data_IF_578845751841
#
_entry.id   IF_578845751841
#
_cell.length_a   1.000
_cell.length_b   1.000
_cell.length_c   1.000
_cell.angle_alpha   90.00
_cell.angle_beta   90.00
_cell.angle_gamma   90.00
#
_symmetry.space_group_name_H-M   'P 1'
#
loop_
_entity.id
_entity.type
_entity.pdbx_description
1 polymer ?
#
# COMPACT_ATOMS: atom_id res chain seq x y z
N UNK A 1 -44.54 12.02 57.72
CA UNK A 1 -43.40 13.26 56.67
C UNK A 1 -43.00 11.57 56.10
N UNK A 2 -43.06 11.63 54.91
CA UNK A 2 -42.40 10.52 53.75
C UNK A 2 -41.05 10.63 53.37
N UNK A 3 -40.37 9.88 53.54
CA UNK A 3 -38.96 9.29 52.82
C UNK A 3 -38.74 9.09 51.60
N UNK A 4 -38.34 9.29 50.72
CA UNK A 4 -38.09 9.14 49.64
C UNK A 4 -36.61 7.66 49.53
N UNK A 5 -36.76 7.04 48.42
CA UNK A 5 -36.03 6.50 48.07
C UNK A 5 -34.77 6.87 47.60
N UNK A 6 -33.47 6.99 47.48
CA UNK A 6 -32.74 7.30 46.83
C UNK A 6 -31.89 6.20 45.52
N UNK A 7 -32.30 7.16 44.43
CA UNK A 7 -31.87 6.22 43.40
C UNK A 7 -29.95 5.60 43.40
N UNK A 8 -29.85 4.88 43.32
CA UNK A 8 -28.47 4.16 43.53
C UNK A 8 -27.92 3.88 41.83
N UNK A 9 -26.30 4.87 41.83
CA UNK A 9 -26.19 4.51 40.26
C UNK A 9 -25.89 3.58 39.81
N UNK A 10 -27.04 3.52 38.31
CA UNK A 10 -26.56 2.74 37.41
C UNK A 10 -25.40 2.08 37.00
N UNK A 11 -25.16 0.78 37.20
CA UNK A 11 -23.97 0.20 36.97
C UNK A 11 -23.74 -0.31 35.59
N UNK A 12 -23.02 0.18 34.33
CA UNK A 12 -23.47 -0.06 33.51
C UNK A 12 -23.10 -1.84 33.31
N UNK A 13 -23.53 -2.15 32.00
CA UNK A 13 -24.19 -3.98 32.30
C UNK A 13 -22.78 -4.18 32.08
N UNK A 14 -22.45 -5.43 32.40
CA UNK A 14 -21.24 -6.27 32.75
C UNK A 14 -21.09 -6.90 31.75
N UNK A 15 -22.07 -7.06 30.45
CA UNK A 15 -21.86 -7.81 29.23
C UNK A 15 -20.86 -7.06 28.00
N UNK A 16 -21.07 -5.73 27.93
CA UNK A 16 -19.96 -5.20 27.26
C UNK A 16 -18.19 -5.37 27.29
N UNK A 17 -18.08 -5.31 29.36
CA UNK A 17 -16.52 -5.77 29.39
C UNK A 17 -16.32 -6.61 28.79
N UNK A 18 -16.85 -7.89 29.29
CA UNK A 18 -16.47 -9.12 28.43
C UNK A 18 -16.18 -9.31 27.31
N UNK A 19 -17.50 -8.40 26.41
CA UNK A 19 -16.71 -8.64 24.87
C UNK A 19 -15.62 -7.82 24.27
N UNK A 20 -15.67 -6.70 25.12
CA UNK A 20 -14.46 -5.73 24.50
C UNK A 20 -13.23 -6.50 24.71
N UNK A 21 -13.08 -7.95 25.74
CA UNK A 21 -11.97 -8.11 26.40
C UNK A 21 -11.62 -9.20 26.18
N UNK A 22 -12.34 -10.23 25.37
CA UNK A 22 -12.62 -11.37 24.38
C UNK A 22 -12.35 -10.79 22.91
N UNK A 23 -12.42 -9.40 22.28
CA UNK A 23 -12.10 -9.02 21.36
C UNK A 23 -10.34 -8.27 21.00
N UNK A 24 -10.29 -8.24 22.11
CA UNK A 24 -8.67 -7.77 22.64
C UNK A 24 -8.16 -8.62 22.31
N UNK A 25 -8.64 -9.88 23.42
CA UNK A 25 -7.38 -11.28 23.54
C UNK A 25 -7.31 -11.85 22.43
N UNK A 26 -7.96 -11.91 21.33
CA UNK A 26 -8.09 -12.43 20.02
C UNK A 26 -7.25 -11.73 19.26
N UNK A 27 -7.54 -10.71 19.06
CA UNK A 27 -6.78 -9.64 18.31
C UNK A 27 -5.17 -9.55 18.77
N UNK A 28 -4.85 -9.72 20.03
CA UNK A 28 -3.48 -9.56 20.50
C UNK A 28 -3.34 -11.44 20.62
N UNK A 29 -3.33 -12.16 20.42
CA UNK A 29 -3.33 -13.77 19.80
C UNK A 29 -2.72 -13.84 18.59
N UNK A 30 -3.97 -13.16 17.31
CA UNK A 30 -3.93 -13.19 16.09
C UNK A 30 -2.51 -12.63 15.80
N UNK A 31 -1.99 -11.21 16.40
CA UNK A 31 -0.97 -10.97 16.17
C UNK A 31 0.41 -11.25 16.44
N UNK A 32 0.64 -12.51 17.67
CA UNK A 32 1.69 -12.85 18.32
C UNK A 32 1.95 -13.91 17.21
N UNK A 33 0.69 -14.56 15.94
CA UNK A 33 1.01 -15.82 15.29
C UNK A 33 1.39 -15.50 14.29
N UNK A 34 0.80 -14.27 13.48
CA UNK A 34 0.96 -13.57 12.77
C UNK A 34 2.92 -13.00 13.02
N UNK A 35 3.61 -12.34 13.71
CA UNK A 35 4.80 -12.11 14.41
C UNK A 35 5.69 -13.28 14.19
N UNK A 36 5.36 -14.56 14.31
CA UNK A 36 5.80 -15.71 14.60
C UNK A 36 5.99 -16.12 13.32
N UNK A 37 4.63 -16.51 12.60
CA UNK A 37 4.75 -16.72 11.26
C UNK A 37 6.01 -16.15 9.94
N UNK A 38 6.05 -14.56 10.28
CA UNK A 38 6.61 -13.78 9.63
C UNK A 38 8.43 -13.38 10.20
N UNK A 39 8.78 -14.36 11.51
CA UNK A 39 10.10 -14.07 12.14
C UNK A 39 10.68 -15.71 11.15
N UNK A 40 9.10 -16.73 11.22
CA UNK A 40 9.73 -18.18 11.52
C UNK A 40 10.12 -17.81 9.89
N UNK A 41 9.69 -17.44 8.58
CA UNK A 41 9.86 -17.47 7.57
C UNK A 41 11.28 -16.58 6.97
N UNK A 42 11.44 -15.80 7.88
CA UNK A 42 12.70 -14.79 7.95
C UNK A 42 13.78 -15.42 8.62
N UNK A 43 13.89 -16.49 9.01
CA UNK A 43 15.26 -17.79 9.77
C UNK A 43 14.75 -18.82 8.30
N UNK A 44 13.90 -19.23 7.47
CA UNK A 44 13.96 -20.42 6.56
C UNK A 44 14.95 -19.95 5.22
N UNK A 45 14.61 -18.77 4.82
CA UNK A 45 15.06 -18.06 3.95
C UNK A 45 16.38 -17.60 4.36
N UNK A 46 17.33 -17.58 5.43
CA UNK A 46 18.72 -17.08 5.07
C UNK A 46 19.42 -17.82 4.73
N UNK A 47 19.22 -18.47 3.81
CA UNK A 47 20.73 -18.49 2.56
C UNK A 47 20.98 -17.89 1.73
N UNK A 48 22.15 -17.66 1.15
CA UNK A 48 22.32 -16.71 0.52
C UNK A 48 21.81 -15.37 -0.04
N UNK A 49 21.84 -13.79 0.46
CA UNK A 49 21.44 -13.08 -0.35
C UNK A 49 21.38 -13.15 -1.72
N UNK A 50 21.15 -13.29 -2.93
CA UNK A 50 21.84 -13.12 -4.06
C UNK A 50 21.59 -11.55 -4.30
N UNK A 51 23.20 -11.37 -4.97
CA UNK A 51 23.62 -9.62 -5.12
C UNK A 51 22.63 -9.05 -5.88
N UNK A 52 22.26 -8.06 -5.32
CA UNK A 52 21.20 -6.88 -6.07
C UNK A 52 21.99 -6.72 -7.41
N UNK A 53 21.08 -6.98 -8.47
CA UNK A 53 21.80 -6.49 -9.80
C UNK A 53 22.07 -5.26 -9.73
N UNK A 54 23.30 -4.94 -10.70
CA UNK A 54 23.42 -3.23 -10.95
C UNK A 54 21.92 -2.42 -11.31
N UNK A 55 21.88 -0.69 -10.78
CA UNK A 55 20.93 -0.18 -10.55
C UNK A 55 19.52 -0.71 -9.17
N UNK A 56 19.78 -1.44 -8.49
CA UNK A 56 18.47 -1.75 -7.29
C UNK A 56 19.62 -1.75 -6.26
N UNK A 57 20.83 -1.47 -6.16
CA UNK A 57 21.43 -1.32 -5.46
C UNK A 57 20.96 0.46 -4.14
N UNK A 58 21.30 0.32 -3.10
CA UNK A 58 20.80 1.53 -2.27
C UNK A 58 21.73 2.97 -2.84
N UNK A 59 22.85 2.59 -3.18
CA UNK A 59 23.76 3.92 -3.62
C UNK A 59 23.05 4.12 -5.30
N UNK A 60 22.95 3.06 -5.85
CA UNK A 60 22.65 3.29 -7.66
C UNK A 60 21.31 3.99 -7.45
N UNK A 61 20.15 3.54 -6.59
CA UNK A 61 19.12 4.47 -6.24
C UNK A 61 19.29 5.81 -6.15
N UNK A 62 19.88 5.81 -5.03
CA UNK A 62 20.78 6.62 -4.47
C UNK A 62 20.98 7.84 -5.48
N UNK A 63 22.06 7.79 -6.46
CA UNK A 63 22.99 8.45 -7.43
C UNK A 63 21.85 8.90 -8.38
N UNK A 64 20.66 7.98 -9.01
CA UNK A 64 19.74 8.25 -9.97
C UNK A 64 18.99 8.59 -9.56
N UNK A 65 18.50 9.39 -7.97
CA UNK A 65 17.50 10.33 -7.40
C UNK A 65 18.56 11.59 -7.54
N UNK A 66 19.67 11.60 -7.28
CA UNK A 66 20.24 12.93 -7.18
C UNK A 66 20.78 13.29 -8.68
N UNK A 67 20.88 12.23 -9.42
CA UNK A 67 21.54 13.12 -10.70
C UNK A 67 19.78 13.66 -11.45
N UNK A 68 18.88 12.80 -11.06
CA UNK A 68 17.66 12.84 -11.83
C UNK A 68 17.04 14.34 -11.66
N UNK A 69 17.30 14.68 -10.11
CA UNK A 69 16.42 15.81 -9.41
C UNK A 69 17.11 16.77 -9.27
N UNK A 70 18.71 17.04 -9.97
CA UNK A 70 19.61 18.09 -9.73
C UNK A 70 19.50 18.43 -11.35
N UNK A 71 18.93 17.47 -11.98
CA UNK A 71 18.71 17.89 -13.56
C UNK A 71 17.81 18.85 -13.79
N UNK A 72 16.63 18.19 -13.12
CA UNK A 72 15.13 18.51 -12.92
C UNK A 72 15.12 19.97 -12.42
N UNK A 73 16.05 20.31 -11.31
CA UNK A 73 15.88 21.96 -10.64
C UNK A 73 16.47 22.77 -11.91
N UNK A 74 17.53 22.46 -12.61
CA UNK A 74 18.21 23.47 -13.37
C UNK A 74 16.91 23.40 -14.76
N UNK A 75 16.76 22.23 -15.52
CA UNK A 75 16.03 22.28 -16.50
C UNK A 75 14.50 22.48 -16.51
N UNK A 76 13.76 22.28 -15.19
CA UNK A 76 12.59 21.63 -15.39
C UNK A 76 11.71 23.35 -14.19
N UNK A 77 12.33 23.17 -13.00
CA UNK A 77 11.86 24.60 -11.98
C UNK A 77 11.62 25.67 -12.56
N UNK A 78 13.02 26.46 -12.96
CA UNK A 78 13.12 27.90 -13.44
C UNK A 78 11.69 28.46 -14.28
N UNK A 79 11.69 27.07 -15.57
CA UNK A 79 10.47 27.86 -16.52
C UNK A 79 9.62 27.77 -16.11
N UNK A 80 9.05 26.53 -15.07
CA UNK A 80 7.81 25.68 -14.79
C UNK A 80 6.98 27.16 -14.53
N UNK A 81 7.73 27.86 -13.10
CA UNK A 81 6.83 28.77 -12.20
C UNK A 81 6.00 29.90 -13.32
N UNK A 82 6.87 30.79 -14.09
CA UNK A 82 6.59 31.64 -15.27
C UNK A 82 5.23 31.31 -16.16
N UNK A 83 5.63 29.91 -16.48
CA UNK A 83 4.86 29.21 -17.51
C UNK A 83 3.47 28.95 -16.88
N UNK A 84 3.28 28.25 -15.39
CA UNK A 84 2.25 28.34 -14.82
C UNK A 84 1.58 29.41 -14.20
N UNK A 85 1.76 30.61 -14.39
CA UNK A 85 1.27 31.80 -14.08
C UNK A 85 0.81 32.43 -15.35
N UNK A 86 1.48 32.28 -16.22
CA UNK A 86 0.76 32.23 -17.91
C UNK A 86 -0.56 31.89 -18.31
N UNK A 87 -0.96 30.56 -17.63
CA UNK A 87 -2.44 29.76 -17.96
C UNK A 87 -3.39 29.92 -17.27
N UNK A 88 -4.60 30.41 -17.65
CA UNK A 88 -6.17 30.11 -16.97
C UNK A 88 -6.17 29.59 -15.29
N UNK A 89 -6.67 30.72 -14.71
CA UNK A 89 -7.00 29.78 -13.71
C UNK A 89 -8.05 28.83 -13.16
N UNK A 90 -9.02 28.61 -14.69
CA UNK A 90 -9.43 27.80 -14.50
C UNK A 90 -8.64 26.01 -15.12
N UNK A 91 -7.82 25.69 -15.46
CA UNK A 91 -6.65 24.88 -15.19
C UNK A 91 -6.18 24.43 -14.03
N UNK A 92 -6.25 25.84 -12.97
CA UNK A 92 -5.47 25.85 -11.69
C UNK A 92 -6.40 24.56 -10.68
N UNK A 93 -8.04 25.15 -11.21
CA UNK A 93 -9.26 24.68 -10.22
C UNK A 93 -9.57 22.94 -10.94
N UNK A 94 -9.23 22.70 -12.62
CA UNK A 94 -9.35 21.03 -12.68
C UNK A 94 -8.36 20.24 -11.95
N UNK A 95 -7.04 20.59 -12.32
CA UNK A 95 -6.08 20.53 -11.53
C UNK A 95 -6.74 20.02 -9.57
N UNK A 96 -6.86 21.26 -9.08
CA UNK A 96 -7.27 21.50 -8.15
C UNK A 96 -8.31 19.76 -7.09
N UNK A 97 -9.02 19.55 -8.40
CA UNK A 97 -10.09 17.98 -8.14
C UNK A 97 -9.28 16.79 -8.33
N UNK A 98 -8.59 17.10 -9.08
CA UNK A 98 -7.45 15.72 -9.38
C UNK A 98 -6.82 15.59 -8.53
N UNK A 99 -5.79 16.61 -7.89
CA UNK A 99 -5.32 16.72 -6.32
C UNK A 99 -5.44 16.05 -5.53
N UNK A 100 -7.03 16.32 -5.08
CA UNK A 100 -7.62 15.97 -3.97
C UNK A 100 -7.63 14.14 -3.79
N UNK A 101 -7.94 13.24 -4.67
CA UNK A 101 -7.80 12.17 -5.25
C UNK A 101 -6.44 11.66 -4.20
N UNK A 102 -5.21 12.53 -4.56
CA UNK A 102 -4.13 12.00 -3.90
C UNK A 102 -4.23 12.06 -2.58
N UNK A 103 -5.26 12.82 -1.40
CA UNK A 103 -4.58 12.83 -0.47
C UNK A 103 -4.02 11.19 0.09
N UNK A 104 -3.06 11.11 0.95
CA UNK A 104 -3.05 9.81 1.58
C UNK A 104 -3.69 9.23 2.90
N UNK A 105 -4.45 10.28 3.05
CA UNK A 105 -5.03 9.65 4.56
C UNK A 105 -6.30 8.78 4.44
N UNK A 106 -6.69 8.65 2.97
CA UNK A 106 -7.80 7.58 3.28
C UNK A 106 -6.81 6.53 2.55
N UNK A 107 -6.09 6.14 2.18
CA UNK A 107 -5.15 5.05 1.69
C UNK A 107 -4.58 4.39 3.02
N UNK A 108 -4.42 5.11 4.18
CA UNK A 108 -3.55 5.12 5.20
C UNK A 108 -4.92 4.27 6.24
N UNK A 109 -6.06 5.22 6.63
CA UNK A 109 -7.29 4.38 7.37
C UNK A 109 -7.76 3.52 6.39
N UNK A 110 -8.11 2.87 5.48
CA UNK A 110 -8.45 2.24 4.55
C UNK A 110 -8.36 0.65 4.96
N UNK A 111 -6.98 0.54 4.55
CA UNK A 111 -5.75 -0.19 4.51
C UNK A 111 -5.39 -0.40 6.05
N UNK A 112 -5.59 0.33 6.89
CA UNK A 112 -4.97 0.42 8.37
C UNK A 112 -6.58 0.03 9.13
N UNK A 113 -7.38 0.50 8.92
CA UNK A 113 -8.73 0.11 9.44
C UNK A 113 -8.83 -1.70 9.46
N UNK A 114 -8.61 -1.58 8.16
CA UNK A 114 -8.94 -2.79 7.21
C UNK A 114 -7.98 -4.18 8.32
N UNK A 115 -6.52 -3.83 8.24
CA UNK A 115 -5.97 -4.87 8.82
C UNK A 115 -5.91 -4.58 10.37
N UNK A 116 -6.06 -3.86 11.16
CA UNK A 116 -7.08 -3.60 12.60
C UNK A 116 -8.32 -4.54 12.68
N UNK A 117 -9.24 -4.32 12.28
CA UNK A 117 -10.43 -5.09 12.23
C UNK A 117 -10.58 -6.18 11.78
N UNK A 118 -9.06 -7.10 10.94
CA UNK A 118 -9.24 -8.61 10.41
C UNK A 118 -8.35 -9.00 12.00
N UNK A 119 -7.52 -8.34 12.80
CA UNK A 119 -7.09 -9.03 13.35
C UNK A 119 -8.23 -10.01 15.03
N UNK A 120 -9.60 -9.32 15.04
CA UNK A 120 -10.35 -9.24 15.85
C UNK A 120 -11.89 -10.53 14.80
N UNK A 121 -11.32 -11.51 14.08
CA UNK A 121 -11.71 -11.81 13.36
C UNK A 121 -11.53 -13.43 13.93
N UNK A 122 -12.84 -14.64 14.29
CA UNK A 122 -12.56 -15.60 14.23
C UNK A 122 -11.42 -16.25 13.22
N UNK A 123 -10.40 -16.39 12.52
CA UNK A 123 -9.92 -17.05 11.17
C UNK A 123 -10.01 -18.63 11.52
N UNK A 124 -10.27 -19.31 12.82
CA UNK A 124 -10.71 -21.06 12.85
C UNK A 124 -11.77 -21.17 11.95
N UNK A 125 -12.39 -20.90 12.58
CA UNK A 125 -14.09 -20.39 12.33
C UNK A 125 -14.41 -20.81 10.38
N UNK A 126 -13.49 -19.73 9.27
CA UNK A 126 -13.62 -19.41 8.24
C UNK A 126 -12.89 -20.85 7.34
N UNK A 127 -13.91 -21.61 6.17
CA UNK A 127 -13.13 -22.32 5.81
C UNK A 127 -11.91 -21.41 4.88
N UNK A 128 -11.15 -23.23 4.20
CA UNK A 128 -10.30 -23.07 4.38
C UNK A 128 -9.77 -21.77 2.60
N UNK A 129 -10.68 -21.63 1.93
CA UNK A 129 -10.81 -20.86 0.97
C UNK A 129 -10.85 -19.25 1.23
N UNK A 130 -11.82 -19.23 1.91
CA UNK A 130 -11.83 -17.89 2.66
C UNK A 130 -11.16 -17.53 3.43
N UNK A 131 -10.66 -18.27 4.38
CA UNK A 131 -9.21 -18.20 4.73
C UNK A 131 -8.07 -17.16 3.39
N UNK A 132 -7.49 -17.85 2.73
CA UNK A 132 -7.05 -17.87 1.82
C UNK A 132 -6.91 -17.06 1.06
N UNK A 133 -8.16 -16.28 0.57
CA UNK A 133 -8.55 -14.81 0.19
C UNK A 133 -7.89 -13.89 1.16
N UNK A 134 -8.91 -14.14 2.09
CA UNK A 134 -8.55 -12.93 3.39
C UNK A 134 -7.26 -12.70 3.39
N UNK A 135 -6.85 -13.64 4.01
CA UNK A 135 -5.10 -13.78 4.10
C UNK A 135 -4.04 -13.18 2.90
N UNK A 136 -4.43 -13.31 1.52
CA UNK A 136 -4.33 -12.69 0.85
C UNK A 136 -4.12 -11.06 0.46
N UNK A 137 -5.85 -10.44 0.61
CA UNK A 137 -6.10 -9.11 0.52
C UNK A 137 -5.14 -8.58 1.83
N UNK A 138 -5.36 -9.40 2.80
CA UNK A 138 -4.75 -8.75 4.27
C UNK A 138 -3.00 -8.28 3.87
N UNK A 139 -2.60 -9.64 3.45
CA UNK A 139 -1.05 -9.56 3.16
C UNK A 139 -1.00 -8.50 2.17
N UNK A 140 -1.45 -8.16 0.90
CA UNK A 140 -1.54 -6.67 0.16
C UNK A 140 -2.24 -5.46 0.93
N UNK A 141 -2.80 -5.16 1.96
CA UNK A 141 -3.25 -3.87 2.27
C UNK A 141 -2.41 -3.67 3.34
N UNK A 142 -1.84 -4.95 4.35
CA UNK A 142 -0.93 -5.10 4.90
C UNK A 142 0.53 -4.01 4.43
N UNK A 143 1.13 -4.46 3.59
CA UNK A 143 1.92 -4.25 2.02
C UNK A 143 1.56 -2.77 2.08
N UNK A 144 0.65 -2.24 1.48
CA UNK A 144 0.43 -0.88 0.86
C UNK A 144 0.29 0.32 2.11
N UNK A 145 -0.06 -0.16 3.11
CA UNK A 145 0.16 0.22 4.19
C UNK A 145 1.54 0.88 5.05
N UNK A 146 2.71 -0.34 5.08
CA UNK A 146 3.18 -0.10 5.38
C UNK A 146 4.74 0.57 4.45
N UNK A 147 4.27 0.24 2.97
CA UNK A 147 5.04 1.23 2.02
C UNK A 147 4.88 2.59 2.22
N UNK A 148 3.68 3.00 2.26
CA UNK A 148 2.61 4.72 2.51
C UNK A 148 3.23 4.93 3.77
N UNK A 149 2.91 4.31 4.62
CA UNK A 149 3.86 5.02 6.14
C UNK A 149 5.16 5.19 6.33
N UNK A 150 6.10 3.97 6.03
CA UNK A 150 7.51 4.06 5.75
C UNK A 150 8.22 5.79 4.72
N UNK A 151 6.99 5.26 3.31
CA UNK A 151 7.66 6.56 2.62
C UNK A 151 7.22 8.17 2.73
N UNK A 152 6.37 8.17 3.55
CA UNK A 152 5.55 9.14 4.41
C UNK A 152 6.36 9.96 5.44
N UNK A 153 7.11 8.88 6.45
CA UNK A 153 8.12 8.87 7.21
C UNK A 153 8.89 9.68 6.95
N UNK A 154 9.62 8.85 5.70
CA UNK A 154 10.62 9.60 5.30
C UNK A 154 10.78 11.23 4.87
N UNK A 155 10.07 11.37 4.03
CA UNK A 155 9.35 12.39 3.70
C UNK A 155 9.14 13.20 4.53
N UNK A 156 8.35 12.85 5.79
CA UNK A 156 8.59 14.46 6.88
C UNK A 156 9.86 14.55 7.04
N UNK A 157 10.35 13.52 7.61
CA UNK A 157 12.26 13.78 7.94
C UNK A 157 12.95 14.60 7.27
N UNK A 158 13.02 14.21 5.67
CA UNK A 158 13.90 14.75 4.72
C UNK A 158 12.87 16.32 4.55
N UNK A 159 12.18 16.82 4.35
CA UNK A 159 11.11 18.08 4.49
C UNK A 159 11.66 19.23 5.38
N UNK A 160 11.76 18.39 6.79
CA UNK A 160 12.58 19.21 8.02
C UNK A 160 13.53 19.62 8.06
N UNK A 161 14.16 18.48 7.39
CA UNK A 161 15.79 18.26 7.40
C UNK A 161 16.55 19.33 5.69
N UNK A 162 15.49 19.27 4.94
CA UNK A 162 16.18 20.29 3.94
C UNK A 162 15.38 21.90 3.99
N UNK A 163 14.34 21.85 4.20
CA UNK A 163 13.35 22.78 4.24
C UNK A 163 13.59 23.63 2.94
N UNK A 164 12.61 23.22 2.22
CA UNK A 164 12.71 23.83 0.12
C UNK A 164 11.50 25.29 0.58
N UNK A 165 12.10 26.09 0.20
CA UNK A 165 10.92 27.13 -0.50
C UNK A 165 9.65 26.64 -1.48
N UNK A 166 8.71 26.74 -0.98
CA UNK A 166 7.35 26.42 -1.91
C UNK A 166 7.14 27.38 -2.82
N UNK A 167 6.68 27.10 -4.60
CA UNK A 167 6.57 27.88 -5.60
C UNK A 167 6.10 29.20 -4.89
N UNK A 168 4.89 29.57 -3.97
CA UNK A 168 4.48 30.41 -3.73
C UNK A 168 5.30 31.52 -3.22
N UNK A 169 6.76 31.11 -2.84
CA UNK A 169 8.17 32.24 -2.58
C UNK A 169 8.72 32.75 -3.40
N UNK A 170 8.54 31.94 -4.63
CA UNK A 170 9.34 31.92 -6.29
C UNK A 170 9.88 33.03 -6.65
N UNK A 171 9.06 34.35 -6.48
CA UNK A 171 9.24 35.90 -6.38
C UNK A 171 10.36 36.78 -5.63
N UNK A 172 10.23 35.79 -4.02
CA UNK A 172 11.03 36.37 -2.96
C UNK A 172 12.47 35.82 -3.05
N UNK A 173 12.26 34.52 -2.84
CA UNK A 173 13.65 33.53 -2.46
C UNK A 173 14.03 32.71 -4.01
N UNK A 174 13.40 32.79 -4.71
CA UNK A 174 14.06 32.03 -5.95
C UNK A 174 13.24 30.57 -6.23
N UNK A 175 13.63 29.69 -6.91
CA UNK A 175 13.50 28.49 -7.38
C UNK A 175 14.38 27.29 -6.54
N UNK A 176 15.42 27.59 -5.87
CA UNK A 176 16.43 26.88 -5.06
C UNK A 176 16.77 27.80 -3.82
N UNK A 177 15.69 28.09 -2.81
CA UNK A 177 15.92 28.48 -1.50
C UNK A 177 15.69 27.30 -0.96
N UNK A 178 16.66 27.07 0.09
CA UNK A 178 16.54 26.29 0.80
C UNK A 178 16.92 26.36 2.25
N UNK A 179 16.03 26.33 3.54
CA UNK A 179 16.51 26.82 5.01
C UNK A 179 16.08 26.01 5.74
N UNK A 180 17.29 24.88 6.03
CA UNK A 180 17.39 23.65 6.80
C UNK A 180 16.68 23.90 7.91
N UNK A 181 16.14 22.90 8.93
CA UNK A 181 15.24 22.53 9.93
C UNK A 181 14.39 23.77 10.09
N UNK A 182 13.80 24.92 8.93
CA UNK A 182 12.83 25.60 9.25
C UNK A 182 11.61 24.56 9.20
N UNK A 183 11.07 25.06 10.73
CA UNK A 183 9.69 24.43 11.17
C UNK A 183 8.60 25.18 10.61
N UNK A 184 8.45 25.71 9.55
CA UNK A 184 7.28 26.37 9.32
C UNK A 184 6.63 25.83 7.48
N UNK A 185 5.62 25.88 7.78
CA UNK A 185 4.66 25.53 6.42
C UNK A 185 5.37 25.90 4.68
N UNK A 186 6.21 27.02 5.13
CA UNK A 186 6.32 27.68 3.51
C UNK A 186 7.92 26.96 2.95
N UNK A 187 8.52 25.93 3.97
CA UNK A 187 9.83 25.73 3.15
C UNK A 187 9.58 23.96 3.45
N UNK A 188 8.21 23.51 3.18
CA UNK A 188 8.19 21.99 3.13
C UNK A 188 7.66 21.54 1.93
N UNK A 189 8.29 22.30 1.17
CA UNK A 189 8.05 21.90 -0.76
C UNK A 189 8.86 20.40 -0.86
N UNK A 190 9.94 20.26 -0.75
CA UNK A 190 10.97 19.31 -1.01
C UNK A 190 10.95 17.90 0.02
N UNK A 191 10.82 16.96 -0.12
CA UNK A 191 10.12 16.39 -2.11
C UNK A 191 8.75 15.85 -1.39
N UNK A 192 8.03 16.10 -2.88
CA UNK A 192 6.96 16.33 -2.35
C UNK A 192 6.00 14.67 -1.89
N UNK A 193 5.56 14.89 -0.67
CA UNK A 193 4.95 13.88 -0.03
C UNK A 193 3.73 13.12 -0.88
N UNK A 194 3.10 14.33 -1.31
CA UNK A 194 1.62 14.07 -2.32
C UNK A 194 1.92 13.02 -3.25
N UNK A 195 3.08 13.31 -3.41
CA UNK A 195 3.65 12.30 -4.62
C UNK A 195 4.30 11.03 -4.70
N UNK A 196 4.64 11.25 -3.95
CA UNK A 196 5.52 10.17 -2.90
C UNK A 196 4.56 9.11 -2.75
N UNK A 197 3.26 9.52 -2.09
CA UNK A 197 2.31 8.54 -1.40
C UNK A 197 1.46 8.16 -2.60
N UNK A 198 1.24 8.78 -3.55
CA UNK A 198 0.56 8.46 -4.88
C UNK A 198 1.65 7.31 -6.20
N UNK A 199 2.64 7.50 -6.03
CA UNK A 199 4.28 7.04 -6.29
C UNK A 199 4.19 5.53 -5.59
N UNK A 200 3.96 5.52 -4.36
CA UNK A 200 4.05 4.10 -3.44
C UNK A 200 2.80 2.86 -3.95
N UNK A 201 1.65 3.93 -3.85
CA UNK A 201 0.14 3.54 -3.97
C UNK A 201 0.48 2.51 -5.42
N UNK A 202 0.73 3.75 -6.76
CA UNK A 202 0.68 3.61 -7.82
C UNK A 202 1.30 2.16 -8.31
N UNK A 203 3.31 2.17 -7.43
CA UNK A 203 4.13 0.67 -7.81
C UNK A 203 3.24 -0.39 -7.12
N UNK A 204 2.99 -0.19 -6.07
CA UNK A 204 2.54 -1.32 -5.23
C UNK A 204 1.25 -1.87 -5.89
N UNK A 205 0.48 -1.34 -6.18
CA UNK A 205 -1.09 -1.55 -7.16
C UNK A 205 -0.51 -1.99 -8.82
N UNK A 206 0.95 -1.34 -9.17
CA UNK A 206 0.86 -2.12 -10.34
C UNK A 206 2.12 -3.48 -10.36
N UNK A 207 2.24 -3.76 -9.33
CA UNK A 207 3.39 -4.85 -9.01
C UNK A 207 2.48 -6.03 -8.29
N UNK A 208 0.85 -5.88 -7.71
CA UNK A 208 0.44 -6.40 -7.65
C UNK A 208 -0.51 -7.27 -8.87
N UNK A 209 -1.20 -5.89 -9.72
CA UNK A 209 -1.59 -6.46 -10.78
C UNK A 209 -0.86 -5.81 -12.16
N UNK A 210 -0.04 -6.15 -12.94
CA UNK A 210 0.86 -6.77 -13.36
C UNK A 210 0.17 -6.08 -15.08
N UNK A 211 -1.03 -6.93 -15.17
CA UNK A 211 -2.03 -6.56 -16.29
C UNK A 211 -2.36 -5.24 -16.34
N UNK A 212 -2.66 -4.49 -15.58
CA UNK A 212 -2.86 -3.00 -15.35
C UNK A 212 -1.96 -1.87 -15.07
N UNK A 213 -0.67 -2.89 -14.88
CA UNK A 213 -0.05 -1.71 -14.40
C UNK A 213 0.23 -0.32 -16.05
N UNK A 214 0.45 -0.39 -16.94
CA UNK A 214 0.32 0.74 -17.31
C UNK A 214 -0.45 1.91 -17.20
N UNK A 215 -1.72 1.12 -17.01
CA UNK A 215 -3.31 2.45 -17.19
C UNK A 215 -2.74 2.99 -15.35
N UNK A 216 -2.52 1.83 -14.65
CA UNK A 216 -1.72 1.86 -12.89
C UNK A 216 -0.62 3.42 -12.76
N UNK A 217 0.30 3.26 -14.15
CA UNK A 217 1.67 4.29 -14.34
C UNK A 217 0.82 5.41 -14.64
N UNK A 218 -0.10 5.58 -15.53
CA UNK A 218 -0.22 6.61 -16.47
C UNK A 218 -1.40 7.51 -15.06
N UNK A 219 -2.07 6.85 -14.83
CA UNK A 219 -3.10 7.46 -13.61
C UNK A 219 -1.81 8.12 -12.55
N UNK A 220 -1.15 7.12 -11.91
CA UNK A 220 -0.20 7.55 -11.01
C UNK A 220 0.52 9.06 -11.46
N UNK A 221 1.05 8.96 -12.12
CA UNK A 221 1.24 10.01 -13.62
C UNK A 221 0.69 11.12 -13.15
N UNK A 222 -0.69 11.21 -13.64
CA UNK A 222 -1.48 12.53 -13.59
C UNK A 222 -1.64 13.10 -12.85
N UNK A 223 -2.60 12.08 -11.37
CA UNK A 223 -2.18 12.08 -9.89
C UNK A 223 -0.93 13.19 -9.44
N UNK A 224 0.07 12.82 -9.55
CA UNK A 224 1.57 12.81 -9.65
C UNK A 224 1.55 14.73 -10.06
N UNK A 225 1.82 14.82 -11.33
CA UNK A 225 1.74 15.87 -11.77
C UNK A 225 0.35 16.62 -12.10
N UNK A 226 -0.69 16.44 -11.34
CA UNK A 226 -1.53 17.67 -10.93
C UNK A 226 -0.78 18.66 -9.61
N UNK A 227 0.05 18.41 -9.04
CA UNK A 227 1.25 18.57 -8.38
C UNK A 227 1.87 19.88 -8.48
N UNK A 228 2.33 19.89 -9.62
CA UNK A 228 3.12 20.97 -10.80
C UNK A 228 1.90 21.91 -11.21
N UNK A 229 0.48 21.47 -11.90
CA UNK A 229 -0.61 22.14 -12.38
C UNK A 229 -0.97 23.12 -11.51
N UNK A 230 -0.90 22.60 -9.76
CA UNK A 230 -1.33 23.45 -8.64
C UNK A 230 -0.61 24.39 -8.50
N UNK A 231 0.82 24.68 -8.81
CA UNK A 231 1.60 25.32 -8.39
C UNK A 231 2.13 25.26 -6.96
N UNK A 232 1.93 23.91 -6.29
CA UNK A 232 2.05 23.74 -4.77
C UNK A 232 3.57 23.18 -4.67
N UNK A 233 4.29 22.41 -5.98
CA UNK A 233 5.27 21.82 -5.55
C UNK A 233 6.40 22.22 -7.11
N UNK A 234 7.32 22.16 -6.87
CA UNK A 234 8.07 22.32 -8.13
C UNK A 234 8.22 21.24 -9.14
N UNK A 235 8.46 20.64 -10.46
CA UNK A 235 8.56 19.55 -10.81
C UNK A 235 9.65 18.68 -10.14
N UNK A 236 10.64 19.17 -9.63
CA UNK A 236 12.05 18.22 -9.17
C UNK A 236 11.21 17.78 -8.12
N UNK A 237 10.18 18.84 -7.05
CA UNK A 237 10.10 17.79 -6.01
C UNK A 237 9.24 16.55 -6.07
N UNK A 238 8.27 16.71 -7.37
CA UNK A 238 6.98 15.84 -7.88
C UNK A 238 8.37 14.62 -8.38
N UNK A 239 9.13 14.71 -8.70
CA UNK A 239 10.22 13.25 -9.87
C UNK A 239 10.88 13.08 -8.24
N UNK A 240 11.74 13.75 -7.10
CA UNK A 240 12.12 13.22 -6.21
C UNK A 240 11.07 12.08 -5.28
N UNK A 241 9.52 12.86 -4.94
CA UNK A 241 9.12 12.31 -4.32
C UNK A 241 8.05 11.20 -4.84
N UNK A 242 8.15 10.98 -6.15
CA UNK A 242 7.86 9.71 -7.33
C UNK A 242 8.87 8.63 -7.05
N UNK A 243 10.05 9.40 -7.31
CA UNK A 243 11.35 8.15 -7.44
C UNK A 243 11.14 7.47 -5.92
N UNK A 244 11.64 7.92 -4.71
CA UNK A 244 11.37 7.99 -3.49
C UNK A 244 9.79 6.78 -3.02
N UNK A 245 9.32 7.09 -3.63
CA UNK A 245 7.53 6.10 -3.07
C UNK A 245 7.86 4.97 -4.08
N UNK A 246 8.12 4.92 -5.18
CA UNK A 246 8.47 3.77 -6.19
C UNK A 246 9.22 2.79 -5.82
N UNK A 247 10.92 3.63 -5.09
CA UNK A 247 11.72 2.95 -4.38
C UNK A 247 11.44 2.19 -2.77
N UNK A 248 10.99 2.86 -2.28
CA UNK A 248 10.05 1.81 -0.92
C UNK A 248 9.44 1.15 -1.51
N UNK A 249 8.79 0.97 -2.43
CA UNK A 249 7.23 -0.12 -2.76
C UNK A 249 8.56 -1.15 -3.31
N UNK A 250 8.99 -0.86 -4.08
CA UNK A 250 10.17 -2.35 -5.07
C UNK A 250 10.47 -2.48 -4.01
N UNK A 251 11.12 -1.87 -2.74
CA UNK A 251 12.48 -2.49 -1.49
C UNK A 251 11.45 -3.16 -0.83
N UNK A 252 10.06 -2.94 -0.77
CA UNK A 252 9.20 -3.58 0.08
C UNK A 252 8.73 -4.75 -0.74
N UNK A 253 8.46 -5.03 -1.58
CA UNK A 253 8.24 -6.10 -2.52
C UNK A 253 9.09 -6.79 -2.34
N UNK A 254 10.35 -6.77 -2.36
CA UNK A 254 11.87 -7.88 -2.91
C UNK A 254 11.86 -8.04 -1.49
N UNK A 255 12.09 -7.59 -0.30
CA UNK A 255 12.19 -7.87 1.22
C UNK A 255 10.99 -9.13 1.28
N UNK A 256 9.44 -9.03 0.85
CA UNK A 256 8.42 -9.60 1.18
C UNK A 256 8.25 -10.85 0.11
N UNK A 257 9.01 -10.74 -0.85
CA UNK A 257 9.52 -11.98 -1.92
C UNK A 257 10.72 -12.69 -1.84
N UNK A 258 11.56 -12.54 -0.94
CA UNK A 258 12.58 -12.99 -0.68
C UNK A 258 12.11 -13.68 0.69
N UNK A 259 11.35 -13.36 1.55
CA UNK A 259 10.27 -14.12 2.51
C UNK A 259 9.10 -14.66 1.91
N UNK A 260 8.86 -15.09 0.72
CA UNK A 260 8.02 -15.55 -0.10
C UNK A 260 6.68 -15.34 0.21
N UNK A 261 6.30 -14.05 1.07
CA UNK A 261 5.33 -13.53 1.83
C UNK A 261 4.24 -12.55 0.49
N UNK A 262 3.55 -12.89 0.23
CA UNK A 262 2.84 -12.20 -1.09
C UNK A 262 3.06 -12.32 -2.71
N UNK A 263 4.93 -12.16 -2.64
CA UNK A 263 5.47 -11.94 -3.63
C UNK A 263 6.47 -12.75 -3.89
N UNK A 264 6.96 -13.47 -4.87
CA UNK A 264 8.29 -14.38 -5.55
C UNK A 264 8.56 -13.43 -6.37
N UNK A 265 10.35 -13.68 -6.52
CA UNK A 265 10.71 -13.37 -7.37
C UNK A 265 10.79 -14.43 -8.77
N UNK A 266 10.75 -14.10 -9.75
CA UNK A 266 10.81 -14.98 -11.12
C UNK A 266 12.37 -15.30 -11.53
N UNK A 267 12.71 -16.86 -11.81
CA UNK A 267 14.19 -17.03 -12.36
C UNK A 267 14.99 -15.74 -13.17
N UNK A 268 14.56 -14.56 -13.82
CA UNK A 268 15.01 -13.64 -13.99
C UNK A 268 14.83 -12.88 -13.32
N UNK A 269 14.98 -12.64 -12.12
CA UNK A 269 14.94 -11.60 -10.86
C UNK A 269 13.47 -10.48 -11.14
N UNK A 270 12.21 -10.88 -11.35
CA UNK A 270 11.20 -10.09 -11.87
C UNK A 270 10.72 -10.26 -10.99
N UNK A 271 9.64 -9.34 -9.75
CA UNK A 271 8.93 -9.13 -8.74
C UNK A 271 7.45 -9.86 -9.73
N UNK A 272 6.98 -10.67 -9.24
CA UNK A 272 5.61 -11.10 -9.46
C UNK A 272 4.51 -11.34 -8.10
N UNK A 273 3.43 -11.55 -8.01
CA UNK A 273 2.41 -11.65 -7.00
C UNK A 273 2.36 -13.48 -6.85
N UNK A 274 2.41 -13.64 -5.52
CA UNK A 274 2.21 -15.15 -5.32
C UNK A 274 1.50 -16.14 -6.11
N UNK A 275 0.30 -15.46 -5.79
CA UNK A 275 -0.79 -15.95 -6.44
C UNK A 275 -1.03 -15.45 -7.36
N UNK A 276 -1.00 -16.34 -8.32
CA UNK A 276 -1.35 -16.26 -10.07
C UNK A 276 -2.83 -15.65 -10.55
N UNK A 277 -2.97 -14.95 -11.74
CA UNK A 277 -4.69 -14.43 -11.68
C UNK A 277 -5.33 -15.21 -12.18
N UNK A 278 -4.48 -16.43 -12.15
CA UNK A 278 -6.18 -17.64 -12.72
C UNK A 278 -6.36 -18.35 -11.51
N UNK A 279 -5.05 -18.19 -10.35
CA UNK A 279 -5.85 -18.83 -8.87
C UNK A 279 -6.92 -17.68 -8.61
N UNK A 280 -6.63 -16.17 -8.46
CA UNK A 280 -6.90 -15.33 -7.88
C UNK A 280 -8.63 -15.17 -8.29
N UNK A 281 -8.45 -15.35 -9.47
CA UNK A 281 -10.19 -15.60 -10.42
C UNK A 281 -11.06 -17.04 -9.49
N UNK A 282 -10.24 -18.11 -9.21
CA UNK A 282 -10.89 -18.80 -9.43
C UNK A 282 -11.00 -19.29 -7.73
N UNK A 283 -10.65 -18.70 -7.04
CA UNK A 283 -10.16 -18.22 -5.10
C UNK A 283 -11.55 -17.15 -5.46
N UNK A 284 -11.93 -16.13 -6.04
CA UNK A 284 -13.22 -15.11 -6.06
C UNK A 284 -14.46 -15.73 -6.92
N UNK A 285 -14.19 -16.41 -7.72
CA UNK A 285 -15.51 -17.03 -7.98
C UNK A 285 -15.81 -18.01 -6.75
N UNK A 286 -15.21 -18.71 -6.15
CA UNK A 286 -15.23 -19.79 -5.20
C UNK A 286 -15.85 -19.05 -3.96
N UNK A 287 -15.15 -17.78 -3.38
CA UNK A 287 -15.74 -17.22 -2.38
C UNK A 287 -17.17 -16.44 -2.18
N UNK A 288 -17.11 -16.00 -3.83
CA UNK A 288 -18.72 -15.59 -4.48
C UNK A 288 -19.72 -16.40 -3.89
N UNK A 289 -19.60 -18.08 -4.87
CA UNK A 289 -20.45 -18.80 -4.31
C UNK A 289 -20.32 -19.50 -2.83
N UNK A 290 -19.68 -19.19 -2.07
CA UNK A 290 -19.77 -19.60 -0.74
C UNK A 290 -20.64 -18.65 0.16
N UNK A 291 -20.18 -16.96 -0.35
CA UNK A 291 -21.02 -16.06 -0.14
C UNK A 291 -22.58 -16.01 0.14
N UNK A 292 -23.12 -16.51 -1.77
CA UNK A 292 -24.06 -16.83 -1.95
C UNK A 292 -24.99 -17.89 -1.90
N UNK A 293 -24.68 -18.26 -1.11
CA UNK A 293 -25.07 -19.99 -0.91
C UNK A 293 -25.45 -20.98 -1.79
N UNK A 294 -24.75 -20.84 -3.42
CA UNK A 294 -24.32 -21.38 -4.57
C UNK A 294 -23.97 -22.56 -4.37
N UNK A 295 -23.80 -23.89 -3.80
CA UNK A 295 -23.69 -25.12 -3.75
C UNK A 295 -23.19 -25.32 -5.66
N UNK A 296 -21.64 -25.27 -5.69
CA UNK A 296 -21.30 -25.75 -6.90
C UNK A 296 -21.13 -27.12 -6.84
N UNK A 297 -21.61 -27.91 -7.48
CA UNK A 297 -21.75 -29.20 -7.69
C UNK A 297 -20.60 -29.48 -8.74
N UNK A 298 -18.97 -29.77 -8.11
CA UNK A 298 -17.89 -30.78 -8.32
C UNK A 298 -18.50 -32.21 -8.58
N UNK A 299 -19.35 -32.57 -9.33
CA UNK A 299 -19.78 -33.83 -9.69
C UNK A 299 -18.05 -34.39 -10.09
N UNK A 300 -17.43 -35.09 -9.11
CA UNK A 300 -16.13 -35.88 -9.42
C UNK A 300 -16.82 -36.87 -10.27
N UNK A 301 -16.83 -36.96 -11.69
CA UNK A 301 -17.47 -37.86 -12.54
C UNK A 301 -15.82 -39.30 -12.72
N UNK A 302 -16.27 -39.96 -11.99
CA UNK A 302 -15.48 -41.49 -11.78
C UNK A 302 -16.41 -42.23 -11.17
N UNK A 303 -17.57 -42.87 -11.98
CA UNK A 303 -18.86 -43.76 -11.93
C UNK A 303 -17.93 -44.76 -13.21
N UNK A 304 -16.67 -45.93 -13.33
CA UNK A 304 -17.06 -46.59 -13.82
C UNK A 304 -17.10 -47.94 -12.80
N UNK A 305 -18.44 -48.51 -13.12
CA UNK A 305 -18.84 -49.80 -12.59
C UNK A 305 -18.10 -50.95 -12.33
N UNK A 306 -18.06 -51.74 -11.23
CA UNK A 306 -17.72 -52.47 -10.68
C UNK A 306 -19.22 -53.45 -11.12
N UNK A 307 -19.11 -53.79 -12.54
CA UNK A 307 -19.99 -55.49 -12.39
C UNK A 307 -19.09 -56.40 -12.52
N UNK A 308 -20.22 -57.12 -11.23
CA UNK A 308 -19.21 -58.66 -10.55
C UNK A 308 -19.35 -59.62 -11.75
N UNK A 309 -18.63 -60.98 -11.72
CA UNK A 309 -18.90 -61.86 -11.89
C UNK A 309 -19.92 -62.69 -12.33
N UNK A 310 -20.13 -63.14 -13.61
CA UNK A 310 -21.39 -64.10 -13.41
C UNK A 310 -20.70 -65.17 -14.43
N UNK A 311 -20.50 -66.43 -13.64
CA UNK A 311 -20.35 -67.75 -14.08
C UNK A 311 -21.00 -69.03 -14.38
N UNK A 312 -21.29 -69.16 -15.94
CA UNK A 312 -22.05 -69.98 -16.26
C UNK A 312 -21.59 -70.09 -17.68
N UNK A 313 -21.17 -71.86 -17.57
CA UNK A 313 -20.86 -72.96 -18.62
C UNK A 313 -20.10 -72.59 -19.63
N UNK A 314 -19.46 -73.10 -20.33
CA UNK A 314 -19.20 -74.44 -21.51
C UNK A 314 -17.80 -74.71 -20.99
#
# INVERSE_FOLDING_TARGET
>A
MTSLPTSGPETAPDGQTHGLRRLFDRAWANALELRQLVRGRARRVAAEPAPLPPGHRPQDVLAILLLTVGIAVIILDIPTYPWLRSLPPEYRNAFAAITDIGKGHWILWTTGIFCLASLALDWQRMTWRVRMVMTTIWTYCAYIFAVVSASGIIVLVLKWSLGRARPKLYQEVGPVHFDFFALNGAYTSFPSGHSTTIAALAASLALIFPSYRWLIIVCGFWIAFSRIMVGAHYPSDVIAGTLLGVSVAVVGARWMAHRRIGFVLSEAGALRPQIGGATARRSIIALWHVLTGKRSFYKTGTEHGTAGPSAQDT
#
